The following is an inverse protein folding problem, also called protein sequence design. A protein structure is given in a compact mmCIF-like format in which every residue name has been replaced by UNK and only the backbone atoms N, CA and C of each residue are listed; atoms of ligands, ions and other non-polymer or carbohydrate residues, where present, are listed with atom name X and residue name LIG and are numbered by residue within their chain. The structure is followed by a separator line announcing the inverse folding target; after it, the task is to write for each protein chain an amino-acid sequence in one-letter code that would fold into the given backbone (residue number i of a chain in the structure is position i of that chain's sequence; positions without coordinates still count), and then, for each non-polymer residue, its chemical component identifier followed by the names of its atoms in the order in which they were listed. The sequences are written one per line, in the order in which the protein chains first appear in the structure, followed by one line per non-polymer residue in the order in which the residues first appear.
data_IF_801869865618
#
_entry.id   IF_801869865618
#
_cell.length_a   1.000
_cell.length_b   1.000
_cell.length_c   1.000
_cell.angle_alpha   90.00
_cell.angle_beta   90.00
_cell.angle_gamma   90.00
#
_symmetry.space_group_name_H-M   'P 1'
#
loop_
_entity.id
_entity.type
_entity.pdbx_description
1 polymer ?
#
# COMPACT_ATOMS: atom_id res chain seq x y z
N UNK A 1 -0.49 9.78 -26.71
CA UNK A 1 -1.04 9.85 -25.24
C UNK A 1 -3.01 11.36 -24.77
N UNK A 2 -3.94 10.32 -24.81
CA UNK A 2 -4.83 11.30 -24.58
C UNK A 2 -4.80 11.75 -23.14
N UNK A 3 -4.51 12.92 -22.80
CA UNK A 3 -4.59 13.17 -21.27
C UNK A 3 -6.07 12.75 -21.12
N UNK A 4 -6.22 12.26 -20.45
CA UNK A 4 -7.91 12.04 -19.59
C UNK A 4 -7.55 13.25 -18.45
N UNK A 5 -8.72 14.18 -18.63
CA UNK A 5 -9.39 15.41 -17.75
C UNK A 5 -9.81 14.53 -16.61
N UNK A 6 -9.25 13.74 -15.68
CA UNK A 6 -10.29 13.30 -14.96
C UNK A 6 -10.90 14.57 -13.90
N UNK A 7 -12.00 14.20 -14.10
CA UNK A 7 -12.86 15.56 -12.89
C UNK A 7 -12.23 15.62 -11.43
N UNK A 8 -11.43 16.31 -11.11
CA UNK A 8 -10.81 16.59 -9.89
C UNK A 8 -11.97 16.66 -8.80
N UNK A 9 -13.17 17.67 -9.07
CA UNK A 9 -13.70 18.71 -8.46
C UNK A 9 -14.52 17.33 -7.91
N UNK A 10 -14.41 16.27 -7.61
CA UNK A 10 -15.06 14.96 -6.42
C UNK A 10 -13.81 13.82 -5.62
N UNK A 11 -12.90 14.74 -6.43
CA UNK A 11 -11.62 14.01 -5.48
C UNK A 11 -11.40 14.52 -3.91
N UNK A 12 -11.36 13.47 -2.99
CA UNK A 12 -11.31 13.69 -1.46
C UNK A 12 -9.43 13.89 -1.40
N UNK A 13 -9.53 14.68 -0.14
CA UNK A 13 -8.38 14.75 1.04
C UNK A 13 -7.75 13.20 0.65
N UNK A 14 -6.64 12.84 0.45
CA UNK A 14 -6.10 11.21 0.85
C UNK A 14 -6.27 10.87 2.04
N UNK A 15 -6.11 11.42 2.95
CA UNK A 15 -5.99 10.88 4.27
C UNK A 15 -8.07 10.68 4.64
N UNK A 16 -8.75 11.79 4.49
CA UNK A 16 -10.19 11.81 4.64
C UNK A 16 -10.76 10.56 4.24
N UNK A 17 -10.35 10.13 2.44
CA UNK A 17 -10.51 8.93 2.08
C UNK A 17 -9.82 7.66 2.54
N UNK A 18 -8.56 7.38 2.82
CA UNK A 18 -8.47 6.58 3.50
C UNK A 18 -9.02 5.97 4.69
N UNK A 19 -9.54 7.12 5.68
CA UNK A 19 -9.83 7.31 6.76
C UNK A 19 -11.32 6.20 7.15
N UNK A 20 -12.10 7.21 5.80
CA UNK A 20 -13.29 6.73 5.27
C UNK A 20 -13.45 5.29 5.06
N UNK A 21 -12.86 4.59 4.00
CA UNK A 21 -12.64 3.33 3.52
C UNK A 21 -12.09 2.18 4.76
N UNK A 22 -10.78 2.89 5.70
CA UNK A 22 -10.72 1.77 7.02
C UNK A 22 -11.71 1.78 7.84
N UNK A 23 -12.92 2.82 7.77
CA UNK A 23 -13.70 2.60 8.85
C UNK A 23 -14.51 1.76 8.57
N UNK A 24 -14.72 0.82 6.90
CA UNK A 24 -15.39 0.12 6.12
C UNK A 24 -15.26 -1.36 5.98
N UNK A 25 -13.83 -1.40 6.28
CA UNK A 25 -12.82 -2.73 5.82
C UNK A 25 -12.12 -2.74 7.15
N UNK A 26 -11.85 -4.42 6.70
CA UNK A 26 -10.79 -4.72 7.88
C UNK A 26 -9.68 -4.35 7.71
N UNK A 27 -8.95 -4.42 6.55
CA UNK A 27 -7.45 -4.46 5.85
C UNK A 27 -7.32 -3.65 4.95
N UNK A 28 -6.95 -2.57 4.77
CA UNK A 28 -6.69 -1.30 3.92
C UNK A 28 -5.29 -1.47 3.24
N UNK A 29 -5.11 -2.29 2.16
CA UNK A 29 -3.77 -2.31 1.36
C UNK A 29 -3.63 -1.34 0.68
N UNK A 30 -2.48 -0.51 0.98
CA UNK A 30 -1.15 0.69 -0.02
C UNK A 30 -0.44 -0.03 -0.39
N UNK A 31 -0.46 0.30 -1.66
CA UNK A 31 0.59 0.31 -2.98
C UNK A 31 1.53 1.54 -2.73
N UNK A 32 2.69 1.75 -2.88
CA UNK A 32 3.67 2.40 -3.05
C UNK A 32 4.66 2.32 -4.01
N UNK A 33 4.89 3.68 -4.72
CA UNK A 33 5.87 3.71 -5.10
C UNK A 33 7.92 4.07 -4.49
N UNK A 34 8.09 2.86 -4.59
CA UNK A 34 9.56 3.00 -3.05
C UNK A 34 10.48 4.50 -3.26
N UNK A 35 10.14 5.09 -4.08
CA UNK A 35 10.97 6.23 -4.34
C UNK A 35 10.29 7.81 -4.49
N UNK A 36 8.61 7.40 -4.26
CA UNK A 36 8.10 8.71 -4.26
C UNK A 36 7.74 8.72 -2.78
N UNK A 37 8.05 9.91 -2.60
CA UNK A 37 8.11 10.78 -1.48
C UNK A 37 6.58 10.92 -0.43
N UNK A 38 5.58 11.87 -2.07
CA UNK A 38 4.54 12.17 -2.08
C UNK A 38 4.06 10.68 -0.81
N UNK A 39 3.64 9.81 -1.56
CA UNK A 39 3.11 8.53 -1.29
C UNK A 39 3.15 8.43 0.07
N UNK A 40 4.10 8.24 0.73
CA UNK A 40 4.77 7.64 2.13
C UNK A 40 4.52 8.91 2.57
N UNK A 41 4.46 10.48 2.65
CA UNK A 41 3.89 11.45 3.27
C UNK A 41 2.61 11.20 3.25
N UNK A 42 2.00 11.03 2.22
CA UNK A 42 0.49 11.16 2.64
C UNK A 42 0.16 9.54 3.68
N UNK A 43 0.68 8.41 3.64
CA UNK A 43 0.73 7.84 4.66
C UNK A 43 0.71 7.82 5.76
N UNK A 44 1.74 8.74 5.91
CA UNK A 44 2.32 9.00 7.46
C UNK A 44 1.69 9.76 8.29
N UNK A 45 1.02 10.79 7.37
CA UNK A 45 -0.01 12.03 7.68
C UNK A 45 -1.13 11.48 7.98
N UNK A 46 -1.66 10.47 6.77
CA UNK A 46 -3.02 9.75 7.44
C UNK A 46 -3.09 8.84 8.84
N UNK A 47 -1.64 7.85 8.92
CA UNK A 47 -1.53 7.55 10.36
C UNK A 47 -2.44 7.65 11.70
N UNK A 48 -2.14 8.77 11.95
CA UNK A 48 -2.59 9.82 13.68
C UNK A 48 -4.35 8.83 13.16
N UNK A 49 -5.02 9.87 12.28
CA UNK A 49 -6.60 9.81 12.08
C UNK A 49 -7.06 8.64 11.83
N UNK A 50 -6.43 7.33 11.07
CA UNK A 50 -6.19 5.93 10.88
C UNK A 50 -6.54 5.11 12.26
N UNK A 51 -5.61 5.55 13.26
CA UNK A 51 -5.48 5.19 14.34
C UNK A 51 -6.85 5.45 15.45
N UNK A 52 -7.20 6.97 15.40
CA UNK A 52 -7.87 7.28 16.21
C UNK A 52 -9.34 6.92 15.99
N UNK A 53 -9.37 7.24 14.37
CA UNK A 53 -11.14 7.32 13.96
C UNK A 53 -11.40 5.92 13.03
N UNK A 54 -10.34 5.17 12.98
CA UNK A 54 -11.06 3.66 12.00
C UNK A 54 -10.01 2.83 12.76
N UNK A 55 -9.56 2.75 14.03
CA UNK A 55 -9.02 1.89 14.76
C UNK A 55 -8.21 0.55 14.66
N UNK A 56 -7.08 1.38 13.23
CA UNK A 56 -6.10 1.05 13.03
C UNK A 56 -5.18 0.62 13.76
N UNK A 57 -5.08 -0.75 14.50
CA UNK A 57 -3.47 -0.45 15.57
C UNK A 57 -2.89 -1.61 14.79
N UNK A 58 -2.90 -1.94 13.55
CA UNK A 58 -1.99 -2.69 13.04
C UNK A 58 -1.10 -2.05 11.74
N UNK A 59 -0.12 -2.49 11.54
CA UNK A 59 0.80 -1.87 9.83
C UNK A 59 1.48 -3.10 9.55
N UNK A 60 1.35 -3.30 8.81
CA UNK A 60 2.51 -4.61 8.06
C UNK A 60 3.24 -3.64 6.85
N UNK A 61 4.62 -4.30 6.84
CA UNK A 61 5.57 -3.68 6.22
C UNK A 61 6.18 -4.96 5.26
N UNK A 62 6.65 -4.17 4.14
CA UNK A 62 7.42 -4.97 2.96
C UNK A 62 9.07 -4.84 3.73
N UNK A 63 8.79 -5.12 5.04
CA UNK A 63 10.33 -5.48 5.67
C UNK A 63 10.89 -7.45 5.95
N UNK A 64 11.76 -7.68 5.30
CA UNK A 64 11.78 -9.50 5.72
C UNK A 64 11.97 -9.51 7.61
N UNK A 65 10.90 -10.68 7.49
CA UNK A 65 10.50 -11.01 8.35
C UNK A 65 11.56 -11.72 9.50
N UNK A 66 12.77 -11.52 9.11
CA UNK A 66 13.92 -11.67 10.18
C UNK A 66 14.43 -10.53 10.62
N UNK A 67 13.47 -9.05 10.49
CA UNK A 67 14.09 -7.79 11.17
C UNK A 67 13.00 -7.96 12.18
N UNK A 68 12.41 -8.28 12.29
CA UNK A 68 10.72 -8.66 13.54
C UNK A 68 11.81 -8.27 14.57
N UNK A 69 12.40 -8.67 15.32
CA UNK A 69 13.33 -8.52 16.38
C UNK A 69 13.51 -7.02 17.03
N UNK A 70 14.22 -6.55 15.10
CA UNK A 70 14.66 -5.09 15.39
C UNK A 70 13.17 -4.39 15.50
N UNK A 71 12.79 -4.53 14.65
CA UNK A 71 11.61 -3.94 14.84
C UNK A 71 10.69 -3.60 16.31
N UNK A 72 10.78 -4.75 16.71
CA UNK A 72 10.12 -4.73 18.23
C UNK A 72 11.19 -4.01 19.33
N UNK A 73 12.54 -3.85 19.17
CA UNK A 73 13.73 -3.01 19.76
C UNK A 73 13.43 -2.12 19.22
N UNK A 74 13.10 -1.37 18.07
CA UNK A 74 13.10 0.01 17.58
C UNK A 74 11.77 0.57 18.28
N UNK A 75 10.25 -0.11 18.28
CA UNK A 75 9.22 0.15 19.28
C UNK A 75 9.11 0.50 20.64
N UNK A 76 9.79 -0.48 21.29
CA UNK A 76 10.84 -0.03 22.70
C UNK A 76 11.78 1.01 22.86
N UNK A 77 12.24 1.35 21.73
CA UNK A 77 13.25 2.92 21.83
C UNK A 77 14.76 2.60 22.50
N UNK A 78 14.75 0.88 22.20
CA UNK A 78 16.47 0.46 22.00
C UNK A 78 17.54 -0.01 20.89
N UNK A 79 16.59 0.75 19.96
CA UNK A 79 17.13 1.29 18.47
C UNK A 79 16.33 2.56 17.80
N UNK A 80 17.39 2.80 16.85
CA UNK A 80 16.92 3.75 16.44
C UNK A 80 16.36 3.07 14.85
N UNK A 81 15.41 4.04 14.53
CA UNK A 81 14.86 3.10 12.84
C UNK A 81 16.08 2.63 12.00
N UNK A 82 17.19 3.62 11.67
CA UNK A 82 18.29 2.72 10.77
C UNK A 82 18.73 1.42 11.33
N UNK A 83 18.78 1.10 12.41
CA UNK A 83 19.18 -0.33 12.75
C UNK A 83 18.11 -1.34 12.26
N UNK A 84 16.93 -1.32 11.45
CA UNK A 84 16.74 -1.90 10.93
C UNK A 84 16.00 -1.73 9.43
N UNK A 85 16.99 -3.58 9.38
CA UNK A 85 17.50 -3.41 7.55
C UNK A 85 16.33 -3.46 6.67
N UNK A 86 16.44 -2.42 5.63
CA UNK A 86 15.22 -2.50 4.78
C UNK A 86 15.52 -2.39 3.53
N UNK A 87 15.25 -3.35 2.80
CA UNK A 87 16.05 -3.57 1.20
C UNK A 87 15.87 -2.23 0.14
N UNK A 88 17.38 -1.92 -0.16
CA UNK A 88 17.75 -0.46 -1.00
C UNK A 88 16.82 0.15 -2.02
N UNK A 89 15.31 -0.64 -2.15
CA UNK A 89 14.52 -0.62 -3.48
C UNK A 89 13.52 0.32 -2.46
N UNK A 90 13.02 -0.55 -1.08
CA UNK A 90 11.79 0.10 0.03
C UNK A 90 13.14 1.21 0.24
N UNK A 91 13.79 1.16 0.98
CA UNK A 91 14.64 2.28 1.89
C UNK A 91 14.89 3.92 1.23
N UNK A 92 13.78 4.66 2.01
CA UNK A 92 13.62 6.32 1.05
C UNK A 92 13.61 7.01 2.97
N UNK A 93 13.93 7.86 3.05
CA UNK A 93 13.82 8.45 4.24
C UNK A 93 12.42 8.70 4.90
N UNK A 94 11.72 9.24 3.67
CA UNK A 94 10.01 9.57 3.72
C UNK A 94 8.98 7.65 3.81
N UNK A 95 9.70 6.69 4.10
CA UNK A 95 9.44 5.50 4.53
C UNK A 95 9.94 5.45 5.75
N UNK A 96 11.19 5.68 5.91
CA UNK A 96 11.24 5.39 7.57
C UNK A 96 10.63 5.92 8.54
N UNK A 97 9.85 7.64 8.35
CA UNK A 97 9.22 8.61 8.75
C UNK A 97 7.70 7.75 9.00
N UNK A 98 6.92 6.80 8.32
CA UNK A 98 6.17 5.79 8.62
C UNK A 98 5.87 5.26 9.80
N UNK A 99 7.47 4.21 9.48
CA UNK A 99 7.80 3.74 10.62
C UNK A 99 7.77 4.06 12.13
N UNK A 100 8.61 5.64 11.93
CA UNK A 100 8.57 6.49 13.18
C UNK A 100 7.42 6.89 13.94
N UNK A 101 6.51 6.97 13.15
CA UNK A 101 4.98 7.63 13.55
C UNK A 101 4.04 6.35 13.92
N UNK A 102 4.25 5.38 13.20
CA UNK A 102 3.42 4.11 13.42
C UNK A 102 4.06 3.79 15.15
N UNK A 103 5.20 3.72 15.51
CA UNK A 103 5.89 3.39 16.95
C UNK A 103 5.01 4.79 17.91
N UNK A 104 5.59 6.05 17.40
CA UNK A 104 4.63 7.14 18.35
C UNK A 104 3.10 7.34 18.74
N UNK A 105 2.83 6.09 17.57
CA UNK A 105 0.99 6.28 17.96
C UNK A 105 1.08 4.71 18.74
N UNK A 106 2.31 3.97 18.75
CA UNK A 106 2.14 2.33 19.50
C UNK A 106 1.21 1.63 18.52
N UNK A 107 1.44 1.24 17.12
CA UNK A 107 1.16 0.63 16.67
C UNK A 107 1.62 -0.58 15.97
N UNK A 108 1.02 -2.05 16.18
CA UNK A 108 2.23 -3.14 15.70
C UNK A 108 2.66 -2.77 14.79
N UNK A 109 3.80 -3.05 14.65
CA UNK A 109 4.16 -2.76 13.32
C UNK A 109 4.82 -4.47 13.15
N UNK A 110 4.17 -5.30 11.98
CA UNK A 110 5.20 -6.85 11.38
C UNK A 110 5.49 -6.88 10.23
N UNK A 111 6.55 -7.21 10.34
CA UNK A 111 7.30 -7.73 9.16
C UNK A 111 6.50 -8.77 8.38
N UNK A 112 6.63 -8.51 7.19
CA UNK A 112 5.55 -9.82 5.84
C UNK A 112 6.60 -10.20 4.69
N UNK A 113 7.69 -9.42 4.10
CA UNK A 113 8.33 -9.82 3.72
C UNK A 113 9.51 -11.23 3.40
N UNK A 114 9.50 -11.98 2.71
CA UNK A 114 10.59 -13.21 2.95
C UNK A 114 11.95 -12.82 2.97
N UNK A 115 12.78 -13.31 3.76
CA UNK A 115 14.49 -13.23 3.29
C UNK A 115 14.77 -13.92 2.61
N UNK A 116 14.42 -14.87 1.66
CA UNK A 116 15.00 -15.74 0.47
C UNK A 116 13.65 -16.08 -0.11
N UNK A 117 14.03 -16.35 -1.34
CA UNK A 117 12.99 -17.05 -2.55
C UNK A 117 12.26 -17.83 -1.62
N UNK A 118 10.91 -18.10 -1.92
CA UNK A 118 9.98 -18.84 -1.15
C UNK A 118 9.28 -19.72 -1.94
N UNK A 119 9.42 -20.78 -2.10
CA UNK A 119 8.80 -22.18 -3.01
C UNK A 119 7.34 -22.00 -3.42
N UNK A 120 6.29 -21.13 -2.15
CA UNK A 120 5.10 -20.69 -2.53
C UNK A 120 4.81 -19.65 -3.34
N UNK A 121 5.84 -18.82 -3.51
CA UNK A 121 6.02 -17.21 -4.09
C UNK A 121 5.78 -16.39 -2.64
N UNK A 122 6.25 -15.35 -3.03
CA UNK A 122 6.45 -13.81 -2.07
C UNK A 122 5.20 -13.51 -1.70
N UNK A 123 3.95 -13.27 -3.55
CA UNK A 123 3.05 -12.97 -2.33
C UNK A 123 1.99 -13.70 -1.61
N UNK A 124 1.97 -15.11 -1.70
CA UNK A 124 1.77 -15.86 -1.30
C UNK A 124 1.83 -15.63 0.74
N UNK A 125 3.13 -15.90 0.41
CA UNK A 125 4.18 -15.65 1.69
C UNK A 125 3.63 -14.98 2.34
N UNK A 126 3.57 -13.26 2.28
CA UNK A 126 3.40 -12.03 2.61
C UNK A 126 2.09 -12.26 2.97
N UNK A 127 0.43 -13.04 2.34
CA UNK A 127 -0.37 -13.04 2.50
C UNK A 127 -0.63 -13.59 3.96
N UNK A 128 0.10 -15.13 3.80
CA UNK A 128 0.07 -15.81 4.81
C UNK A 128 0.89 -15.15 6.23
N UNK A 129 1.52 -14.61 6.42
CA UNK A 129 1.80 -13.36 7.51
C UNK A 129 0.69 -12.56 8.09
N UNK A 130 0.35 -11.96 6.88
CA UNK A 130 -1.36 -10.85 7.45
C UNK A 130 -2.33 -11.46 7.70
N UNK A 131 -2.60 -13.19 7.11
CA UNK A 131 -3.69 -14.12 7.43
C UNK A 131 -3.35 -14.41 9.23
N UNK A 132 -2.36 -15.38 9.25
CA UNK A 132 -2.45 -15.63 10.48
C UNK A 132 -2.07 -14.89 11.92
N UNK A 133 -1.58 -13.78 11.46
CA UNK A 133 -1.94 -12.84 12.10
C UNK A 133 -2.78 -12.21 12.87
N UNK A 134 -3.99 -11.85 11.91
CA UNK A 134 -5.38 -11.58 11.87
C UNK A 134 -6.14 -12.52 12.33
N UNK A 135 -5.51 -13.98 12.20
CA UNK A 135 -6.25 -15.12 12.79
C UNK A 135 -6.42 -15.54 14.37
N UNK A 136 -5.26 -14.78 14.85
CA UNK A 136 -4.76 -14.96 16.09
C UNK A 136 -5.12 -13.64 16.52
N UNK A 137 -5.72 -12.34 16.32
CA UNK A 137 -6.02 -11.02 16.74
C UNK A 137 -7.42 -10.59 15.36
N UNK A 138 -8.80 -11.06 16.19
CA UNK A 138 -9.58 -11.40 15.25
C UNK A 138 -10.24 -9.65 15.43
N UNK A 139 -10.30 -9.05 16.16
CA UNK A 139 -10.77 -7.59 16.47
C UNK A 139 -9.81 -6.40 15.78
N UNK A 140 -8.57 -6.93 15.14
CA UNK A 140 -8.03 -5.98 14.78
C UNK A 140 -8.30 -5.33 13.70
N UNK A 141 -7.82 -4.19 13.25
CA UNK A 141 -7.64 -3.57 11.61
C UNK A 141 -6.61 -3.40 11.39
N UNK A 142 -5.94 -3.49 10.12
CA UNK A 142 -4.76 -3.71 9.74
C UNK A 142 -4.69 -2.46 8.05
N UNK A 143 -3.62 -2.03 8.17
CA UNK A 143 -2.92 -1.42 6.97
C UNK A 143 -1.77 -2.13 6.61
N UNK A 144 -1.71 -2.18 5.48
CA UNK A 144 -0.80 -3.06 4.72
C UNK A 144 -0.11 -2.16 3.51
N UNK A 145 1.35 -1.69 3.70
CA UNK A 145 2.22 -1.11 2.85
C UNK A 145 2.93 -2.28 2.23
N UNK A 146 2.71 -2.00 0.92
CA UNK A 146 3.57 -2.78 -0.04
C UNK A 146 3.73 -2.12 -1.14
N UNK A 147 4.62 -2.56 -2.29
CA UNK A 147 5.19 -2.28 -3.67
C UNK A 147 3.67 -2.35 -4.06
N UNK A 148 3.31 -1.36 -5.08
CA UNK A 148 1.99 -1.02 -5.93
C UNK A 148 1.52 -2.01 -6.33
N UNK A 149 2.72 -2.74 -7.01
CA UNK A 149 2.24 -3.96 -7.98
C UNK A 149 1.56 -4.85 -6.75
N UNK A 150 1.83 -5.94 -5.77
CA UNK A 150 1.21 -6.39 -4.82
C UNK A 150 -0.10 -6.28 -4.35
N UNK A 151 -0.38 -5.22 -4.38
CA UNK A 151 -1.90 -4.52 -4.39
C UNK A 151 -2.85 -4.59 -5.45
N UNK A 152 -2.16 -4.89 -6.65
CA UNK A 152 -3.13 -5.13 -7.95
C UNK A 152 -4.21 -6.50 -7.88
N UNK A 153 -5.04 -6.02 -8.16
CA UNK A 153 -6.28 -7.46 -8.09
C UNK A 153 -6.12 -7.88 -9.74
N UNK A 154 -6.36 -8.96 -9.66
CA UNK A 154 -6.54 -10.04 -10.94
C UNK A 154 -5.87 -10.03 -11.91
N UNK A 155 -4.06 -10.03 -11.58
CA UNK A 155 -2.95 -9.61 -12.42
C UNK A 155 -1.96 -11.18 -11.64
N UNK A 156 -0.92 -11.61 -12.84
CA UNK A 156 0.17 -12.88 -12.15
C UNK A 156 1.10 -11.67 -12.59
N UNK A 157 2.03 -12.38 -12.04
CA UNK A 157 3.45 -11.69 -11.82
C UNK A 157 4.01 -12.40 -13.85
N UNK A 158 4.94 -11.88 -14.66
CA UNK A 158 5.12 -12.01 -15.36
C UNK A 158 5.72 -13.15 -15.75
N UNK A 159 6.99 -13.27 -14.32
CA UNK A 159 7.55 -14.29 -14.31
C UNK A 159 7.67 -15.48 -13.64
N UNK A 160 6.54 -15.14 -13.03
CA UNK A 160 6.22 -16.38 -11.71
C UNK A 160 4.92 -17.04 -12.09
N UNK A 161 3.92 -16.35 -12.82
CA UNK A 161 3.04 -16.43 -13.29
C UNK A 161 1.56 -16.90 -12.07
N UNK A 162 2.17 -15.89 -10.94
CA UNK A 162 1.69 -16.32 -9.64
C UNK A 162 0.94 -15.01 -9.47
N UNK A 163 -0.52 -15.21 -8.71
CA UNK A 163 -1.47 -14.17 -8.04
C UNK A 163 -0.45 -13.42 -7.80
N UNK A 164 -0.92 -11.86 -7.24
CA UNK A 164 -0.49 -10.54 -6.01
C UNK A 164 -1.00 -11.04 -4.47
N UNK A 165 -0.41 -10.39 -3.82
CA UNK A 165 -0.62 -10.26 -2.54
C UNK A 165 -2.48 -9.86 -2.27
N UNK A 166 -2.50 -9.11 -3.00
CA UNK A 166 -4.17 -8.27 -3.09
C UNK A 166 -5.08 -10.05 -3.33
N UNK A 167 -5.05 -10.58 -4.54
CA UNK A 167 -5.55 -11.75 -5.01
C UNK A 167 -5.26 -12.69 -3.91
N UNK A 168 -4.47 -12.95 -3.29
CA UNK A 168 -4.77 -13.61 -1.99
C UNK A 168 -5.39 -13.93 -0.60
N UNK A 169 -5.61 -12.14 -0.62
CA UNK A 169 -6.42 -11.55 0.68
C UNK A 169 -7.86 -11.37 0.00
N UNK A 170 -8.13 -11.68 -1.31
CA UNK A 170 -9.45 -11.33 -1.60
C UNK A 170 -11.21 -12.07 -1.11
N UNK A 171 -10.46 -12.55 -0.28
CA UNK A 171 -11.37 -13.46 0.54
C UNK A 171 -11.88 -12.70 1.83
N UNK A 172 -10.25 -11.83 2.27
CA UNK A 172 -10.97 -10.70 3.68
C UNK A 172 -11.11 -9.54 3.01
N UNK A 173 -11.78 -9.07 4.19
CA UNK A 173 -12.36 -7.55 3.97
C UNK A 173 -11.49 -6.46 3.23
N UNK A 174 -11.27 -6.43 2.47
CA UNK A 174 -10.18 -5.72 1.85
C UNK A 174 -10.59 -4.35 0.59
N UNK A 175 -9.83 -3.89 1.27
CA UNK A 175 -9.88 -2.37 0.20
C UNK A 175 -8.56 -2.10 -0.24
N UNK A 176 -8.33 -1.82 -1.67
CA UNK A 176 -6.76 -1.66 -2.49
C UNK A 176 -6.81 -0.16 -3.22
N UNK A 177 -5.50 0.31 -2.72
CA UNK A 177 -5.45 1.75 -2.99
C UNK A 177 -4.15 2.02 -4.14
N UNK A 178 -4.28 2.19 -4.89
CA UNK A 178 -3.00 2.35 -6.06
C UNK A 178 -2.60 3.90 -6.04
N UNK A 179 -1.34 4.30 -5.74
CA UNK A 179 -0.67 5.59 -6.43
C UNK A 179 -0.50 5.66 -7.54
N UNK A 180 -0.54 6.47 -8.29
CA UNK A 180 -0.41 7.36 -9.90
C UNK A 180 0.64 8.32 -9.33
N UNK A 181 1.76 7.93 -9.99
CA UNK A 181 2.38 8.97 -10.09
C UNK A 181 2.22 10.03 -11.10
N UNK A 182 3.00 11.57 -10.90
CA UNK A 182 2.56 12.26 -12.15
C UNK A 182 1.37 12.41 -12.69
N UNK A 183 0.41 12.26 -12.26
CA UNK A 183 -1.33 11.86 -12.92
C UNK A 183 -1.90 13.84 -12.32
N UNK A 184 -1.69 14.42 -11.39
CA UNK A 184 -2.17 15.32 -11.49
C UNK A 184 -1.65 16.69 -12.02
N UNK A 185 -2.36 18.32 -12.43
CA UNK A 185 -2.02 19.07 -12.25
C UNK A 185 -2.18 19.87 -10.96
N UNK A 186 -2.72 19.24 -9.97
CA UNK A 186 -3.13 20.07 -8.73
C UNK A 186 -1.16 19.90 -8.06
N UNK A 187 -0.94 20.68 -7.04
CA UNK A 187 0.29 20.66 -6.12
C UNK A 187 -0.20 19.77 -4.95
N UNK A 188 -1.19 18.83 -4.53
CA UNK A 188 -1.21 18.45 -3.79
C UNK A 188 -2.28 17.22 -4.35
N UNK A 189 -1.68 15.81 -3.52
CA UNK A 189 -2.56 14.56 -3.64
C UNK A 189 -3.69 14.58 -3.52
N UNK A 190 -4.50 13.81 -3.97
CA UNK A 190 -5.67 13.54 -4.37
C UNK A 190 -6.18 12.44 -4.74
N UNK A 191 -7.26 11.78 -3.68
CA UNK A 191 -7.88 10.27 -3.76
C UNK A 191 -9.28 9.95 -4.10
N UNK A 192 -10.07 9.16 -4.68
CA UNK A 192 -10.72 8.84 -5.40
C UNK A 192 -11.03 7.35 -5.45
N UNK A 193 -12.62 6.92 -5.62
CA UNK A 193 -12.76 5.85 -5.87
C UNK A 193 -12.24 4.98 -7.19
N UNK A 194 -11.81 4.30 -7.65
CA UNK A 194 -11.86 3.94 -9.35
C UNK A 194 -13.42 3.30 -9.15
N UNK A 195 -14.25 4.01 -10.19
CA UNK A 195 -15.75 3.70 -10.73
C UNK A 195 -15.87 3.48 -12.63
N UNK A 196 -16.49 2.82 -12.96
CA UNK A 196 -16.87 2.81 -14.37
C UNK A 196 -16.68 4.25 -15.30
N UNK A 197 -17.74 5.27 -14.76
CA UNK A 197 -17.92 6.30 -15.12
C UNK A 197 -16.41 6.77 -15.39
N UNK A 198 -15.40 7.18 -14.30
CA UNK A 198 -13.90 7.60 -14.55
C UNK A 198 -13.47 7.32 -15.37
N UNK A 199 -13.27 5.99 -15.33
CA UNK A 199 -12.36 5.65 -15.43
C UNK A 199 -12.36 4.31 -16.61
N UNK A 200 -13.05 4.13 -17.94
CA UNK A 200 -13.57 3.74 -18.25
C UNK A 200 -12.40 3.91 -19.81
N UNK A 201 -11.94 2.71 -20.20
CA UNK A 201 -10.76 2.58 -20.65
C UNK A 201 -9.67 2.90 -20.70
N UNK A 202 -9.05 3.93 -19.23
CA UNK A 202 -8.32 3.94 -18.87
C UNK A 202 -6.87 2.36 -18.30
N UNK A 203 -5.92 2.62 -18.43
CA UNK A 203 -4.99 1.33 -18.64
C UNK A 203 -3.95 2.37 -18.07
N UNK A 204 -3.43 1.59 -16.57
CA UNK A 204 -1.59 1.68 -16.47
C UNK A 204 -0.82 1.40 -17.24
N UNK A 205 0.37 2.46 -17.48
CA UNK A 205 1.17 1.67 -18.11
C UNK A 205 1.46 0.53 -17.53
N UNK A 206 2.12 0.93 -16.37
CA UNK A 206 2.79 -0.40 -15.63
C UNK A 206 1.77 -1.56 -15.22
N UNK A 207 0.72 -1.60 -16.04
CA UNK A 207 0.28 -2.84 -16.20
C UNK A 207 0.53 -3.70 -17.45
N UNK A 208 0.76 -2.96 -18.74
CA UNK A 208 1.00 -3.76 -19.77
C UNK A 208 2.59 -4.40 -19.52
N UNK A 209 3.48 -3.75 -18.89
CA UNK A 209 4.47 -4.50 -18.69
C UNK A 209 4.54 -5.98 -17.73
N UNK A 210 3.79 -5.72 -17.25
CA UNK A 210 3.30 -6.99 -16.20
C UNK A 210 2.37 -8.11 -16.35
N UNK A 211 1.42 -7.34 -16.61
CA UNK A 211 0.45 -8.76 -16.79
C UNK A 211 0.36 -9.28 -18.68
N UNK A 212 0.04 -10.60 -18.12
CA UNK A 212 0.08 -12.02 -18.74
C UNK A 212 -1.29 -11.92 -19.74
N UNK A 213 -2.35 -11.46 -18.80
CA UNK A 213 -3.69 -10.98 -19.62
C UNK A 213 -3.73 -10.17 -20.43
N UNK A 214 -3.90 -9.95 -21.36
CA UNK A 214 -4.32 -9.28 -22.23
C UNK A 214 -6.23 -8.34 -21.77
N UNK A 215 -6.17 -7.14 -22.00
CA UNK A 215 -7.38 -6.17 -21.89
C UNK A 215 -7.81 -6.05 -20.12
N UNK A 216 -6.44 -6.27 -19.37
CA UNK A 216 -6.88 -5.50 -17.79
C UNK A 216 -6.89 -4.06 -17.96
N UNK A 217 -8.16 -3.36 -17.27
CA UNK A 217 -8.09 -1.92 -17.71
C UNK A 217 -8.75 -1.97 -15.74
N UNK A 218 -7.60 -0.29 -15.32
CA UNK A 218 -7.78 0.02 -13.60
C UNK A 218 -8.85 -0.63 -12.92
N UNK A 219 -10.09 -0.58 -13.43
CA UNK A 219 -11.49 -0.59 -13.29
C UNK A 219 -11.36 -2.31 -12.04
N UNK A 220 -10.03 -2.92 -12.67
CA UNK A 220 -10.47 -4.59 -12.27
C UNK A 220 -9.37 -5.02 -11.21
N UNK A 221 -8.60 -3.93 -11.45
CA UNK A 221 -7.23 -3.92 -10.47
C UNK A 221 -6.68 -3.40 -9.27
N UNK A 222 -7.81 -2.55 -8.77
CA UNK A 222 -7.75 -1.45 -7.56
C UNK A 222 -9.10 -0.97 -7.80
N UNK A 223 -8.97 -0.81 -5.92
CA UNK A 223 -10.69 -0.42 -5.21
C UNK A 223 -10.44 1.42 -5.49
N UNK A 224 -9.28 1.90 -4.89
CA UNK A 224 -9.29 3.34 -5.47
C UNK A 224 -7.81 3.65 -5.71
N UNK A 225 -7.62 5.06 -5.82
CA UNK A 225 -6.41 5.50 -6.78
C UNK A 225 -6.21 6.53 -5.73
N UNK A 226 -4.95 6.96 -5.83
CA UNK A 226 -4.27 8.56 -5.26
C UNK A 226 -3.52 8.80 -6.05
N UNK A 227 -3.69 10.06 -6.81
CA UNK A 227 -3.21 11.27 -7.57
C UNK A 227 -2.06 11.65 -7.29
N UNK A 228 -0.97 11.47 -7.64
CA UNK A 228 0.31 12.27 -7.05
C UNK A 228 0.72 13.49 -7.80
N UNK A 229 1.21 14.63 -7.47
CA UNK A 229 1.46 15.81 -8.26
C UNK A 229 2.66 15.41 -9.14
N UNK A 230 2.55 15.79 -10.10
CA UNK A 230 4.46 15.87 -11.01
C UNK A 230 5.18 16.28 -10.14
N UNK A 231 6.32 15.61 -10.24
CA UNK A 231 7.73 15.54 -9.55
C UNK A 231 8.04 16.91 -9.78
N UNK A 232 8.31 17.73 -8.93
CA UNK A 232 8.81 19.25 -9.37
C UNK A 232 10.54 18.78 -9.82
N UNK A 233 10.63 19.46 -11.30
CA UNK A 233 11.65 19.41 -11.96
C UNK A 233 12.89 20.23 -11.09
N UNK A 234 13.32 19.87 -10.41
CA UNK A 234 14.70 21.05 -9.47
C UNK A 234 16.13 20.86 -10.46
#
# INVERSE_FOLDING_TARGET
MRAYSLDLELADNPTAYLVNKAKEKRILLIGTHHRNAYIHEVIAGALPTLVEQAKINTLFVEIPCSQQPNIERFCQGLIDVDGIWVHSIVTSPSFLEILKEARNLRMNIVAIDTDVPSPIGRDEWMSRKVVSYLEEHPDEKAIVIVGARHVLKGIEWAFSHKPTLADHLNTYDTFSVVPWPDSTDSTLPVAMDITPTKFEGVSIPLLRAMNIKPHITILTVADGIILLPKAQSH
#
